data_IF_193488391782
#
_entry.id   IF_193488391782
#
_cell.length_a   1.000
_cell.length_b   1.000
_cell.length_c   1.000
_cell.angle_alpha   90.00
_cell.angle_beta   90.00
_cell.angle_gamma   90.00
#
_symmetry.space_group_name_H-M   'P 1'
#
loop_
_entity.id
_entity.type
_entity.pdbx_description
1 polymer ?
#
# COMPACT_ATOMS: atom_id res chain seq x y z
N UNK A 1 4.47 -14.93 37.65
CA UNK A 1 2.98 -14.35 36.86
C UNK A 1 3.90 -12.98 36.15
N UNK A 2 4.46 -12.72 35.17
CA UNK A 2 4.55 -12.25 33.92
C UNK A 2 3.26 -12.09 32.70
N UNK A 3 2.43 -10.81 33.70
CA UNK A 3 1.54 -10.14 32.26
C UNK A 3 2.60 -10.15 31.11
N UNK A 4 2.08 -11.22 30.17
CA UNK A 4 2.46 -10.78 28.37
C UNK A 4 1.56 -9.56 28.37
N UNK A 5 2.25 -8.40 27.74
CA UNK A 5 1.57 -7.02 27.27
C UNK A 5 0.93 -7.05 26.34
N UNK A 6 -0.26 -7.25 26.25
CA UNK A 6 -1.17 -7.52 25.35
C UNK A 6 -0.61 -6.57 24.10
N UNK A 7 -1.04 -7.54 23.32
CA UNK A 7 -0.21 -6.58 21.85
C UNK A 7 -1.46 -6.10 21.02
N UNK A 8 -1.60 -4.24 21.37
CA UNK A 8 -2.64 -3.77 21.44
C UNK A 8 -2.68 -3.06 20.13
N UNK A 9 -2.15 -3.11 19.14
CA UNK A 9 -1.98 -2.72 18.14
C UNK A 9 -2.27 -3.50 16.68
N UNK A 10 -2.73 -4.58 16.73
CA UNK A 10 -2.77 -6.12 15.25
C UNK A 10 -3.39 -5.25 14.25
N UNK A 11 -2.28 -5.16 13.62
CA UNK A 11 -2.42 -4.69 11.85
C UNK A 11 -3.24 -5.88 11.33
N UNK A 12 -4.25 -5.03 10.77
CA UNK A 12 -5.41 -5.73 9.74
C UNK A 12 -4.90 -5.98 8.26
N UNK A 13 -4.74 -6.37 7.09
CA UNK A 13 -4.64 -5.89 6.01
C UNK A 13 -6.12 -6.45 5.08
N UNK A 14 -6.67 -5.67 4.44
CA UNK A 14 -7.67 -5.91 3.81
C UNK A 14 -7.87 -4.73 2.03
N UNK A 15 -8.36 -5.34 1.58
CA UNK A 15 -9.29 -4.58 0.39
C UNK A 15 -9.55 -3.58 0.59
N UNK A 16 -9.77 -2.54 -0.09
CA UNK A 16 -10.08 -1.40 0.67
C UNK A 16 -11.85 -1.42 0.61
N UNK A 17 -12.37 -0.27 0.45
CA UNK A 17 -14.21 -0.23 0.65
C UNK A 17 -14.11 1.26 0.43
N UNK A 18 -15.40 1.61 -0.61
CA UNK A 18 -15.92 3.06 -0.67
C UNK A 18 -15.55 4.16 0.57
N UNK A 19 -15.66 3.30 1.80
CA UNK A 19 -15.92 4.34 2.92
C UNK A 19 -14.26 4.85 3.44
N UNK A 20 -13.39 3.58 2.39
CA UNK A 20 -11.89 4.19 3.01
C UNK A 20 -11.19 5.38 2.12
N UNK A 21 -11.83 5.35 1.06
CA UNK A 21 -11.24 6.56 0.11
C UNK A 21 -10.89 7.86 0.30
N UNK A 22 -12.19 8.58 1.26
CA UNK A 22 -11.96 9.79 1.74
C UNK A 22 -10.56 10.14 2.74
N UNK A 23 -10.52 9.08 3.31
CA UNK A 23 -9.25 9.01 4.38
C UNK A 23 -8.00 8.83 4.11
N UNK A 24 -7.64 8.00 2.49
CA UNK A 24 -6.31 7.81 2.36
C UNK A 24 -5.84 8.96 2.08
N UNK A 25 -6.05 10.14 1.25
CA UNK A 25 -5.18 10.97 0.91
C UNK A 25 -4.48 11.61 1.80
N UNK A 26 -5.28 12.09 3.24
CA UNK A 26 -4.67 12.20 4.51
C UNK A 26 -3.52 11.13 4.70
N UNK A 27 -3.36 10.30 4.81
CA UNK A 27 -2.54 8.99 5.20
C UNK A 27 -1.51 9.30 4.30
N UNK A 28 -1.10 9.75 3.04
CA UNK A 28 -0.44 9.99 2.23
C UNK A 28 0.72 11.39 2.62
N UNK A 29 -0.95 12.22 2.45
CA UNK A 29 0.22 13.71 3.00
C UNK A 29 0.52 13.65 4.81
N UNK A 30 0.11 12.91 5.47
CA UNK A 30 0.98 12.52 6.94
C UNK A 30 2.41 11.72 6.52
N UNK A 31 2.27 10.73 5.66
CA UNK A 31 3.39 10.34 5.35
C UNK A 31 4.86 10.90 4.76
N UNK A 32 4.17 11.95 3.75
CA UNK A 32 5.29 12.50 3.32
C UNK A 32 5.83 13.62 3.76
N UNK A 33 5.26 14.11 4.96
CA UNK A 33 6.33 14.87 5.73
C UNK A 33 7.34 14.47 6.66
N UNK A 34 7.47 13.09 6.48
CA UNK A 34 9.43 13.00 7.11
C UNK A 34 9.94 13.58 6.01
N UNK A 35 10.02 13.44 4.70
CA UNK A 35 10.96 14.01 3.55
C UNK A 35 10.72 15.67 3.82
N UNK A 36 9.85 16.02 4.41
CA UNK A 36 10.77 17.82 4.61
C UNK A 36 12.35 17.91 5.85
N UNK A 37 12.16 16.44 6.16
CA UNK A 37 13.60 16.35 7.03
C UNK A 37 14.77 16.56 6.29
N UNK A 38 14.81 16.36 5.05
CA UNK A 38 15.74 15.90 3.77
C UNK A 38 15.73 17.25 3.27
N UNK A 39 16.56 18.40 2.92
CA UNK A 39 15.79 19.63 1.88
C UNK A 39 16.40 18.70 0.46
N UNK A 40 16.94 17.97 -0.05
CA UNK A 40 16.91 16.98 -1.30
C UNK A 40 15.29 16.90 -1.83
N UNK A 41 14.91 16.29 -0.69
CA UNK A 41 13.68 15.22 -0.79
C UNK A 41 12.70 16.25 -0.27
N UNK A 42 12.54 17.71 0.02
CA UNK A 42 11.17 18.49 0.75
C UNK A 42 10.19 18.48 -0.45
N UNK A 43 10.03 18.62 -1.84
CA UNK A 43 9.78 18.38 -2.56
C UNK A 43 8.33 17.67 -2.65
N UNK A 44 8.85 15.99 -2.59
CA UNK A 44 8.05 14.89 -2.13
C UNK A 44 6.77 15.94 -1.05
N UNK A 45 6.82 16.18 0.05
CA UNK A 45 6.46 16.71 1.16
C UNK A 45 5.45 17.52 0.90
N UNK A 46 5.38 18.29 -0.66
CA UNK A 46 4.83 19.63 -1.77
C UNK A 46 3.71 19.03 -2.41
N UNK A 47 3.82 17.68 -3.29
CA UNK A 47 2.85 17.10 -4.34
C UNK A 47 2.13 16.60 -3.61
N UNK A 48 1.19 17.05 -3.88
CA UNK A 48 -0.47 16.42 -3.98
C UNK A 48 -0.43 14.83 -3.99
N UNK A 49 -1.38 14.81 -2.33
CA UNK A 49 -1.69 13.21 -2.53
C UNK A 49 -2.17 12.88 -3.66
N UNK A 50 -2.24 11.27 -3.61
CA UNK A 50 -3.44 10.87 -4.78
C UNK A 50 -4.69 11.20 -4.45
N UNK A 51 -5.40 11.61 -5.69
CA UNK A 51 -6.74 11.97 -5.37
C UNK A 51 -7.55 11.03 -5.06
N UNK A 52 -8.90 11.52 -4.67
CA UNK A 52 -10.37 10.50 -4.73
C UNK A 52 -10.78 9.83 -5.79
N UNK A 53 -10.80 10.74 -6.56
CA UNK A 53 -10.81 10.40 -7.88
C UNK A 53 -9.77 8.89 -8.96
N UNK A 54 -8.54 9.24 -8.60
CA UNK A 54 -7.47 8.73 -8.62
C UNK A 54 -7.98 7.11 -7.53
N UNK A 55 -8.01 7.59 -6.70
CA UNK A 55 -8.52 6.11 -5.59
C UNK A 55 -9.61 5.17 -5.67
N UNK A 56 -10.76 5.72 -6.65
CA UNK A 56 -11.19 4.91 -7.13
C UNK A 56 -11.04 4.53 -8.13
N UNK A 57 -10.41 4.78 -8.72
CA UNK A 57 -10.07 3.89 -10.43
C UNK A 57 -9.14 2.48 -9.90
N UNK A 58 -8.07 3.01 -8.87
CA UNK A 58 -7.72 1.57 -7.81
C UNK A 58 -8.42 0.45 -7.43
N UNK A 59 -9.61 1.63 -6.56
CA UNK A 59 -10.55 0.67 -6.43
C UNK A 59 -11.55 -0.52 -6.55
N UNK A 60 -11.99 0.35 -7.72
CA UNK A 60 -13.13 -0.17 -9.10
C UNK A 60 -12.20 -1.73 -9.73
N UNK A 61 -11.18 -1.32 -9.85
CA UNK A 61 -10.21 -2.36 -10.92
C UNK A 61 -9.73 -3.54 -9.16
N UNK A 62 -10.18 -3.30 -8.02
CA UNK A 62 -9.49 -4.70 -7.16
C UNK A 62 -8.21 -4.73 -6.96
N UNK A 63 -7.31 -3.48 -6.67
CA UNK A 63 -6.03 -3.60 -6.81
C UNK A 63 -5.65 -1.90 -5.51
N UNK A 64 -6.82 -1.50 -4.61
CA UNK A 64 -6.22 -1.04 -3.43
C UNK A 64 -6.34 -1.57 -2.42
N UNK A 65 -5.61 -1.87 -1.46
CA UNK A 65 -5.79 -2.70 -0.23
C UNK A 65 -5.46 -1.35 0.98
N UNK A 66 -5.87 -1.96 2.35
CA UNK A 66 -5.89 -0.51 3.31
C UNK A 66 -4.94 -1.93 4.60
N UNK A 67 -4.15 -1.09 5.10
CA UNK A 67 -3.76 -1.50 6.43
C UNK A 67 -4.26 -1.03 7.74
N UNK A 68 -5.35 -1.56 8.77
CA UNK A 68 -5.94 -0.98 9.18
C UNK A 68 -5.76 -1.30 10.71
N UNK A 69 -5.99 0.09 12.00
CA UNK A 69 -5.89 -0.14 13.49
C UNK A 69 -7.01 0.00 14.34
N UNK A 70 -7.53 -0.60 15.57
CA UNK A 70 -8.25 -0.25 16.45
C UNK A 70 -7.62 0.59 16.34
N UNK A 71 -8.83 2.33 16.50
CA UNK A 71 -8.97 2.60 17.38
C UNK A 71 -9.15 3.03 19.08
N UNK A 72 -9.09 3.75 19.75
CA UNK A 72 -9.47 4.33 21.08
C UNK A 72 -10.78 3.49 21.38
N UNK A 73 -11.86 3.73 20.49
CA UNK A 73 -13.16 3.87 20.10
C UNK A 73 -13.62 1.96 19.83
N UNK A 74 -12.44 1.21 19.04
CA UNK A 74 -12.60 -0.30 19.11
C UNK A 74 -12.90 -0.05 17.56
N UNK A 75 -13.47 1.00 16.51
CA UNK A 75 -13.77 1.46 15.55
C UNK A 75 -11.97 0.58 14.75
N UNK A 76 -12.31 -0.19 13.29
CA UNK A 76 -11.40 -0.35 12.95
C UNK A 76 -10.94 1.11 11.31
N UNK A 77 -9.67 1.60 11.68
CA UNK A 77 -9.74 2.74 11.04
C UNK A 77 -8.29 2.32 9.94
N UNK A 78 -8.54 2.82 8.78
CA UNK A 78 -6.98 2.66 7.79
C UNK A 78 -5.62 3.77 8.30
N UNK A 79 -5.05 3.06 8.54
CA UNK A 79 -3.68 3.66 8.96
C UNK A 79 -2.46 3.61 7.80
N UNK A 80 -2.77 2.80 7.00
CA UNK A 80 -1.75 2.78 6.09
C UNK A 80 -2.33 2.08 4.29
N UNK A 81 -2.25 2.81 3.58
CA UNK A 81 -2.66 1.93 2.50
C UNK A 81 -1.86 1.42 0.73
N UNK A 82 -1.94 0.42 0.18
CA UNK A 82 -1.18 0.45 -1.08
C UNK A 82 -2.20 0.15 -2.11
N UNK A 83 -1.92 1.36 -3.24
CA UNK A 83 -2.32 1.19 -4.52
C UNK A 83 -1.73 0.56 -5.98
N UNK A 84 -2.08 0.13 -6.40
CA UNK A 84 -1.43 -0.69 -7.21
C UNK A 84 -2.36 -1.34 -9.02
N UNK A 85 -1.55 -1.19 -10.12
CA UNK A 85 -2.18 -1.83 -10.86
C UNK A 85 -1.53 -2.65 -11.74
N UNK A 86 -1.82 -3.25 -12.32
CA UNK A 86 -1.41 -4.29 -13.40
C UNK A 86 -1.01 -3.68 -14.84
N UNK A 87 0.54 -4.51 -15.12
CA UNK A 87 0.99 -4.07 -16.38
C UNK A 87 1.72 -5.23 -17.42
N UNK A 88 0.73 -5.55 -18.41
CA UNK A 88 1.78 -6.46 -18.90
C UNK A 88 3.01 -5.89 -19.61
N UNK A 89 3.98 -6.90 -19.77
CA UNK A 89 5.66 -6.42 -20.41
C UNK A 89 5.66 -6.99 -21.75
N UNK A 90 5.67 -6.93 -22.77
CA UNK A 90 6.14 -7.57 -24.02
C UNK A 90 7.56 -7.80 -24.07
N UNK A 91 8.13 -8.78 -23.69
CA UNK A 91 9.36 -8.78 -24.27
C UNK A 91 9.71 -9.25 -25.55
N UNK A 92 10.20 -8.31 -26.15
CA UNK A 92 10.77 -8.52 -27.79
C UNK A 92 12.12 -9.03 -27.93
N UNK A 93 12.00 -10.35 -27.17
CA UNK A 93 13.23 -11.20 -27.67
C UNK A 93 12.40 -12.11 -28.50
N UNK A 94 13.42 -12.72 -29.21
CA UNK A 94 12.94 -13.22 -30.98
C UNK A 94 13.05 -15.20 -30.69
N UNK A 95 14.14 -15.16 -29.57
CA UNK A 95 14.49 -16.54 -28.78
C UNK A 95 13.65 -16.84 -27.19
N UNK A 96 13.11 -15.60 -26.48
CA UNK A 96 12.38 -15.97 -25.38
C UNK A 96 10.68 -16.73 -26.12
N UNK A 97 10.86 -18.02 -26.12
CA UNK A 97 9.15 -18.74 -25.99
C UNK A 97 8.08 -17.94 -25.35
N UNK A 98 7.11 -16.86 -26.13
CA UNK A 98 6.05 -16.01 -25.99
C UNK A 98 6.01 -16.04 -24.27
N UNK A 99 6.06 -15.64 -23.03
CA UNK A 99 5.14 -14.95 -22.07
C UNK A 99 4.51 -14.23 -21.94
N UNK A 100 3.55 -13.35 -22.08
CA UNK A 100 3.08 -12.33 -21.79
C UNK A 100 3.59 -12.04 -20.19
N UNK A 101 4.42 -11.59 -19.47
CA UNK A 101 4.84 -11.19 -17.76
C UNK A 101 3.33 -10.48 -17.78
N UNK A 102 3.14 -10.29 -16.30
CA UNK A 102 2.27 -9.56 -15.72
C UNK A 102 2.53 -9.20 -14.54
N UNK A 103 3.14 -7.67 -14.32
CA UNK A 103 3.54 -7.30 -13.54
C UNK A 103 2.25 -6.16 -12.74
N UNK A 104 2.44 -6.19 -11.24
CA UNK A 104 1.95 -5.06 -10.68
C UNK A 104 2.69 -3.97 -10.32
N UNK A 105 2.33 -2.77 -10.90
CA UNK A 105 3.08 -1.58 -10.97
C UNK A 105 2.62 -0.77 -9.38
N UNK A 106 3.01 -1.14 -8.30
CA UNK A 106 2.64 0.17 -7.34
C UNK A 106 2.55 1.68 -7.85
N UNK A 107 1.78 2.25 -7.71
CA UNK A 107 1.46 3.88 -7.73
C UNK A 107 1.75 4.18 -6.29
N UNK A 108 1.33 3.61 -5.44
CA UNK A 108 1.11 4.63 -3.95
C UNK A 108 1.55 3.23 -3.28
N UNK A 109 1.99 3.12 -1.58
CA UNK A 109 2.18 3.04 -0.75
C UNK A 109 2.64 3.42 0.21
N UNK A 110 1.78 4.20 1.16
CA UNK A 110 1.88 5.22 2.61
C UNK A 110 1.56 4.71 3.50
N UNK A 111 2.19 5.18 4.50
CA UNK A 111 1.89 4.71 6.21
C UNK A 111 2.00 5.89 6.87
N UNK A 112 0.80 6.29 7.93
CA UNK A 112 0.48 7.36 8.75
C UNK A 112 2.01 7.64 9.47
N UNK A 113 2.25 8.52 9.62
CA UNK A 113 3.26 8.90 10.38
C UNK A 113 3.71 8.21 11.67
N UNK A 114 2.41 8.75 12.59
CA UNK A 114 2.53 7.72 14.06
C UNK A 114 2.40 6.20 13.91
N UNK A 115 2.53 5.33 12.79
CA UNK A 115 2.21 4.20 12.29
C UNK A 115 3.88 3.71 11.58
N UNK A 116 4.36 4.41 10.94
CA UNK A 116 5.45 4.43 10.57
C UNK A 116 6.20 3.59 11.41
N UNK A 117 7.74 2.57 10.58
CA UNK A 117 8.43 2.22 11.23
C UNK A 117 8.21 0.94 12.25
N UNK A 118 7.00 0.59 11.92
CA UNK A 118 6.39 -0.56 12.75
C UNK A 118 6.15 -1.70 11.45
N UNK A 119 6.60 -2.06 10.67
CA UNK A 119 6.91 -2.88 9.34
C UNK A 119 5.23 -3.18 8.93
N UNK A 120 4.29 -1.88 8.64
CA UNK A 120 3.09 -2.49 8.34
C UNK A 120 3.65 -2.35 6.67
N UNK A 121 4.34 -1.36 6.28
CA UNK A 121 4.31 -1.03 4.50
C UNK A 121 5.09 -2.17 3.78
N UNK A 122 5.99 -3.12 5.12
CA UNK A 122 6.61 -4.67 4.39
C UNK A 122 5.39 -5.07 4.47
N UNK A 123 4.36 -5.07 5.61
CA UNK A 123 3.01 -6.77 5.87
C UNK A 123 2.35 -6.10 4.01
N UNK A 124 1.74 -4.89 4.17
CA UNK A 124 1.48 -4.84 2.87
C UNK A 124 1.80 -5.28 1.74
N UNK A 125 3.25 -4.94 1.19
CA UNK A 125 3.65 -5.01 0.24
C UNK A 125 3.98 -7.01 0.51
N UNK A 126 4.02 -7.85 1.14
CA UNK A 126 3.88 -8.95 1.82
C UNK A 126 2.29 -9.67 1.24
N UNK A 127 1.45 -9.03 1.41
CA UNK A 127 -0.03 -9.04 2.14
C UNK A 127 -0.62 -9.37 -0.09
N UNK A 128 0.03 -8.31 -0.58
CA UNK A 128 -0.54 -7.77 -2.01
C UNK A 128 0.29 -8.88 -3.04
N UNK A 129 1.71 -9.00 -2.35
CA UNK A 129 2.23 -10.18 -3.13
C UNK A 129 2.00 -11.45 -3.09
N UNK A 130 1.42 -11.91 -2.20
CA UNK A 130 0.57 -13.15 -2.03
C UNK A 130 -0.30 -13.06 -2.75
N UNK A 131 -1.30 -12.21 -2.77
CA UNK A 131 -2.93 -12.37 -3.26
C UNK A 131 -2.20 -11.92 -5.01
N UNK A 132 -1.15 -11.16 -5.76
CA UNK A 132 -0.69 -11.08 -6.97
C UNK A 132 -0.54 -12.43 -7.55
N UNK A 133 0.11 -13.56 -6.64
CA UNK A 133 0.48 -14.45 -7.04
C UNK A 133 -0.88 -15.53 -7.22
N UNK A 134 -1.69 -15.54 -6.36
CA UNK A 134 -2.92 -16.36 -6.55
C UNK A 134 -3.89 -16.00 -7.95
N UNK A 135 -3.55 -14.56 -8.48
CA UNK A 135 -4.39 -13.96 -9.43
C UNK A 135 -3.62 -14.33 -11.20
N UNK A 136 -2.09 -14.71 -10.60
CA UNK A 136 -0.66 -15.38 -11.61
C UNK A 136 -0.03 -14.25 -12.13
N UNK A 137 0.43 -13.22 -11.40
CA UNK A 137 1.12 -12.30 -11.53
C UNK A 137 2.79 -13.10 -11.17
N UNK A 138 3.86 -12.49 -11.67
CA UNK A 138 5.16 -12.92 -11.38
C UNK A 138 5.41 -12.18 -10.40
N UNK A 139 6.09 -12.82 -9.23
CA UNK A 139 6.71 -12.07 -8.26
C UNK A 139 8.13 -11.77 -8.16
N UNK A 140 9.08 -10.82 -8.47
CA UNK A 140 10.58 -10.93 -8.13
C UNK A 140 10.68 -9.51 -7.14
N UNK A 141 9.69 -9.79 -6.28
CA UNK A 141 9.86 -8.72 -5.14
C UNK A 141 11.01 -9.43 -4.19
N UNK A 142 12.61 -9.14 -4.34
CA UNK A 142 13.25 -9.26 -3.34
C UNK A 142 12.92 -7.53 -2.52
N UNK A 143 12.71 -7.90 -1.16
CA UNK A 143 12.88 -7.12 0.22
C UNK A 143 13.92 -7.01 1.67
#
# INVERSE_FOLDING_TARGET
MIMEASNENSVIIRPATQEDIPLLPAIEKSASKLFNSIPALSFIASDPPLSTGELQLFLSSNYLWVATCHDSSFNTRPVAFLAARPICTHHDDEFSRHKEAKHLYIAECSVHSSYQRRGIAKLLLKTVENDSRKRGFLSELRI
#
